data_IF_640284754632
#
_entry.id   IF_640284754632
#
_cell.length_a   1.000
_cell.length_b   1.000
_cell.length_c   1.000
_cell.angle_alpha   90.00
_cell.angle_beta   90.00
_cell.angle_gamma   90.00
#
_symmetry.space_group_name_H-M   'P 1'
#
loop_
_entity.id
_entity.type
_entity.pdbx_description
1 polymer ?
#
# COMPACT_ATOMS: atom_id res chain seq x y z
N UNK A 1 17.08 -16.14 53.13
CA UNK A 1 16.07 -16.22 52.59
C UNK A 1 15.98 -14.65 51.93
N UNK A 2 17.17 -14.47 50.89
CA UNK A 2 16.99 -13.05 50.25
C UNK A 2 17.90 -13.32 48.92
N UNK A 3 17.51 -13.75 48.11
CA UNK A 3 18.23 -14.14 46.74
C UNK A 3 17.43 -14.16 45.45
N UNK A 4 16.16 -14.10 45.76
CA UNK A 4 14.83 -14.25 44.60
C UNK A 4 14.02 -13.99 44.11
N UNK A 5 14.07 -12.40 44.36
CA UNK A 5 13.53 -11.20 44.22
C UNK A 5 14.18 -10.22 42.85
N UNK A 6 15.52 -10.47 42.04
CA UNK A 6 16.06 -9.79 41.41
C UNK A 6 15.82 -10.57 40.11
N UNK A 7 15.35 -11.02 39.64
CA UNK A 7 15.08 -12.14 38.52
C UNK A 7 13.81 -12.06 37.56
N UNK A 8 12.99 -11.00 38.32
CA UNK A 8 11.51 -10.95 37.71
C UNK A 8 11.44 -9.80 36.77
N UNK A 9 12.40 -8.70 36.95
CA UNK A 9 12.47 -7.36 36.36
C UNK A 9 13.02 -7.14 34.98
N UNK A 10 13.52 -7.93 33.93
CA UNK A 10 13.93 -8.05 32.79
C UNK A 10 13.38 -8.92 32.06
N UNK A 11 11.82 -9.23 32.06
CA UNK A 11 11.16 -9.48 30.69
C UNK A 11 10.60 -8.63 30.28
N UNK A 12 10.66 -7.63 30.43
CA UNK A 12 9.88 -6.36 29.88
C UNK A 12 10.60 -6.44 28.37
N UNK A 13 9.89 -7.01 27.94
CA UNK A 13 10.27 -7.43 26.05
C UNK A 13 9.56 -5.59 26.03
N UNK A 14 10.74 -4.98 25.41
CA UNK A 14 10.35 -4.03 24.56
C UNK A 14 10.31 -4.40 23.31
N UNK A 15 8.66 -4.49 23.30
CA UNK A 15 8.08 -4.73 21.84
C UNK A 15 7.97 -3.06 21.52
N UNK A 16 9.33 -2.65 20.80
CA UNK A 16 9.98 -1.78 20.11
C UNK A 16 8.12 -1.84 18.82
N UNK A 17 7.21 -0.88 19.16
CA UNK A 17 6.19 -0.89 18.57
C UNK A 17 6.22 0.82 17.27
N UNK A 18 7.29 0.76 16.83
CA UNK A 18 7.76 1.96 16.38
C UNK A 18 7.55 1.51 14.54
N UNK A 19 6.62 1.63 13.64
CA UNK A 19 6.39 0.92 12.34
C UNK A 19 4.58 0.16 12.61
N UNK A 20 4.04 0.21 13.16
CA UNK A 20 3.06 -0.62 13.24
C UNK A 20 2.05 0.42 12.92
N UNK A 21 1.68 1.34 11.96
CA UNK A 21 0.55 2.56 11.71
C UNK A 21 -0.25 1.86 10.76
N UNK A 22 -1.31 2.50 10.96
CA UNK A 22 -2.51 1.51 10.22
C UNK A 22 -2.16 2.18 9.05
N UNK A 23 -2.91 1.44 7.88
CA UNK A 23 -2.87 1.67 6.82
C UNK A 23 -1.00 1.34 5.88
N UNK A 24 -0.03 1.32 6.64
CA UNK A 24 1.03 0.69 6.41
C UNK A 24 1.83 -0.14 5.93
N UNK A 25 1.47 -0.38 4.56
CA UNK A 25 1.75 -1.96 4.20
C UNK A 25 0.71 -2.19 2.39
N UNK A 26 1.36 -2.80 2.02
CA UNK A 26 0.66 -3.00 0.55
C UNK A 26 0.06 -4.69 1.26
N UNK A 27 -0.74 -5.00 1.29
CA UNK A 27 -1.78 -6.28 1.45
C UNK A 27 -1.90 -6.90 -0.04
N UNK A 28 -1.66 -8.32 0.48
CA UNK A 28 -1.16 -9.04 -1.08
C UNK A 28 -2.23 -10.59 -0.68
N UNK A 29 -3.08 -10.90 -1.62
CA UNK A 29 -3.89 -12.28 -1.58
C UNK A 29 -2.39 -13.17 -2.10
N UNK A 30 -1.91 -14.33 -1.32
CA UNK A 30 -1.40 -15.68 -1.88
C UNK A 30 -2.40 -16.34 -2.30
N UNK A 31 -2.80 -16.74 -3.00
CA UNK A 31 -3.66 -17.91 -3.73
C UNK A 31 -3.02 -18.95 -4.29
N UNK A 32 -2.41 -20.62 -3.93
CA UNK A 32 -1.62 -21.69 -4.48
C UNK A 32 -1.93 -22.26 -5.02
N UNK A 33 -3.38 -21.92 -5.78
CA UNK A 33 -3.62 -22.56 -6.92
C UNK A 33 -3.48 -21.21 -8.25
N UNK A 34 -3.31 -20.05 -8.15
CA UNK A 34 -2.68 -19.42 -9.00
C UNK A 34 -1.85 -18.90 -9.33
N UNK A 35 -1.67 -18.36 -10.83
CA UNK A 35 -0.29 -17.86 -10.78
C UNK A 35 -0.56 -16.56 -11.71
N UNK A 36 0.17 -15.24 -10.74
CA UNK A 36 0.90 -15.31 -9.75
C UNK A 36 0.25 -15.79 -9.03
N UNK A 37 1.05 -16.66 -7.96
CA UNK A 37 0.72 -17.21 -6.64
C UNK A 37 -0.24 -15.59 -5.88
N UNK A 38 0.72 -14.76 -5.99
CA UNK A 38 1.08 -13.50 -4.99
C UNK A 38 0.44 -12.20 -6.05
N UNK A 39 -0.78 -11.39 -5.46
CA UNK A 39 -1.89 -10.70 -6.19
C UNK A 39 -2.18 -9.26 -4.90
N UNK A 40 -1.79 -7.80 -5.46
CA UNK A 40 -2.30 -7.06 -4.31
C UNK A 40 -3.68 -7.14 -3.94
N UNK A 41 -4.02 -6.61 -2.95
CA UNK A 41 -5.42 -6.74 -2.65
C UNK A 41 -6.39 -6.01 -3.36
N UNK A 42 -5.56 -4.39 -3.51
CA UNK A 42 -6.40 -3.43 -4.59
C UNK A 42 -7.23 -4.11 -5.90
N UNK A 43 -5.69 -5.23 -7.15
CA UNK A 43 -6.33 -5.56 -7.97
C UNK A 43 -7.61 -6.35 -8.24
N UNK A 44 -7.92 -6.84 -6.93
CA UNK A 44 -9.45 -7.69 -6.71
C UNK A 44 -10.41 -7.23 -6.34
N UNK A 45 -9.70 -5.96 -5.71
CA UNK A 45 -10.85 -5.33 -4.99
C UNK A 45 -11.34 -4.22 -6.02
N UNK A 46 -10.87 -3.36 -6.67
CA UNK A 46 -10.62 -2.33 -7.84
C UNK A 46 -12.64 -2.41 -8.23
N UNK A 47 -12.41 -3.96 -9.23
CA UNK A 47 -13.67 -4.19 -9.62
C UNK A 47 -15.26 -4.39 -8.99
N UNK A 48 -14.52 -4.84 -7.53
CA UNK A 48 -15.81 -5.23 -6.37
C UNK A 48 -16.32 -3.68 -5.95
N UNK A 49 -15.24 -3.14 -5.37
CA UNK A 49 -15.60 -2.21 -4.18
C UNK A 49 -15.72 -0.73 -5.02
N UNK A 50 -14.87 -0.62 -5.85
CA UNK A 50 -15.04 1.05 -6.60
C UNK A 50 -15.01 0.89 -7.66
N UNK A 51 -15.64 -0.12 -8.29
CA UNK A 51 -16.23 -0.31 -9.81
C UNK A 51 -15.40 0.36 -11.14
N UNK A 52 -14.04 0.54 -10.72
CA UNK A 52 -12.59 0.51 -11.23
C UNK A 52 -11.77 -0.91 -11.88
N UNK A 53 -12.28 -0.77 -13.02
CA UNK A 53 -11.43 -1.89 -14.13
C UNK A 53 -9.83 -1.73 -13.70
N UNK A 54 -8.75 -2.68 -13.52
CA UNK A 54 -7.62 -2.59 -13.79
C UNK A 54 -7.05 -2.48 -14.99
N UNK A 55 -6.20 -1.93 -15.87
CA UNK A 55 -5.50 -2.05 -17.01
C UNK A 55 -4.31 -2.83 -16.73
N UNK A 56 -4.97 -4.11 -17.94
CA UNK A 56 -3.76 -4.88 -18.04
C UNK A 56 -2.65 -4.39 -18.47
N UNK A 57 -1.07 -4.66 -17.92
CA UNK A 57 -0.18 -3.71 -18.33
C UNK A 57 1.23 -4.85 -18.57
N UNK A 58 1.68 -5.00 -19.44
CA UNK A 58 3.06 -5.78 -19.43
C UNK A 58 4.18 -4.86 -19.69
N UNK A 59 5.25 -4.97 -19.15
CA UNK A 59 6.27 -4.11 -19.15
C UNK A 59 7.82 -5.14 -18.51
N UNK A 60 8.77 -4.48 -18.49
CA UNK A 60 10.12 -4.94 -17.61
C UNK A 60 10.57 -4.52 -16.36
N UNK A 61 10.41 -3.42 -16.43
CA UNK A 61 10.70 -2.90 -14.88
C UNK A 61 9.42 -1.71 -14.26
N UNK A 62 9.34 -2.10 -13.20
CA UNK A 62 8.27 -1.91 -12.32
C UNK A 62 8.26 -0.27 -12.16
N UNK A 63 9.08 0.37 -11.98
CA UNK A 63 9.12 1.76 -11.84
C UNK A 63 8.53 2.60 -13.09
N UNK A 64 8.82 2.31 -14.32
CA UNK A 64 8.45 2.58 -15.66
C UNK A 64 7.20 2.44 -15.53
N UNK A 65 6.60 1.15 -15.29
CA UNK A 65 5.20 0.88 -14.97
C UNK A 65 4.47 2.14 -14.29
N UNK A 66 4.38 2.55 -13.36
CA UNK A 66 4.42 3.45 -12.52
C UNK A 66 4.36 4.73 -13.01
N UNK A 67 5.62 5.18 -13.67
CA UNK A 67 5.54 6.67 -13.91
C UNK A 67 4.93 6.91 -15.56
N UNK A 68 4.27 5.71 -16.27
CA UNK A 68 3.51 5.70 -17.66
C UNK A 68 1.89 5.95 -16.88
N UNK A 69 1.68 5.06 -15.71
CA UNK A 69 0.45 5.54 -15.86
C UNK A 69 -0.04 6.88 -14.71
N UNK A 70 1.43 7.44 -14.01
CA UNK A 70 1.36 8.48 -13.35
C UNK A 70 0.92 10.10 -14.36
N UNK A 71 1.24 10.07 -15.61
CA UNK A 71 0.62 10.64 -16.87
C UNK A 71 -0.94 10.97 -16.72
N UNK A 72 -1.65 10.15 -16.33
CA UNK A 72 -2.90 10.24 -16.40
C UNK A 72 -3.52 11.01 -15.24
N UNK A 73 -2.96 10.40 -13.83
CA UNK A 73 -2.89 11.29 -12.58
C UNK A 73 -2.78 12.62 -12.41
N UNK A 74 -1.41 13.27 -13.10
CA UNK A 74 -1.04 14.35 -13.19
C UNK A 74 -2.02 15.49 -14.06
N UNK A 75 -2.97 14.94 -15.10
CA UNK A 75 -4.21 15.51 -15.59
C UNK A 75 -5.39 15.81 -14.60
N UNK A 76 -5.46 14.79 -13.45
CA UNK A 76 -6.55 15.31 -12.96
C UNK A 76 -6.15 16.08 -11.32
N UNK A 77 -4.76 15.13 -11.22
CA UNK A 77 -4.48 16.27 -9.93
C UNK A 77 -3.37 15.97 -10.04
N UNK A 78 -2.60 17.39 -10.24
CA UNK A 78 -1.67 17.99 -10.96
C UNK A 78 -0.58 18.01 -9.47
N UNK A 79 -0.61 18.67 -8.66
CA UNK A 79 -0.11 18.50 -7.17
C UNK A 79 0.54 17.11 -6.50
N UNK A 80 -1.04 16.67 -6.28
CA UNK A 80 -0.53 15.00 -6.13
C UNK A 80 0.41 14.52 -6.42
N UNK A 81 0.11 14.83 -7.74
CA UNK A 81 1.03 13.75 -9.07
C UNK A 81 2.57 14.27 -9.17
N UNK A 82 2.59 14.85 -8.54
CA UNK A 82 3.95 15.93 -8.70
C UNK A 82 4.72 15.50 -7.03
N UNK A 83 4.12 15.19 -5.88
CA UNK A 83 4.06 14.60 -4.85
C UNK A 83 4.61 13.60 -4.81
N UNK A 84 3.59 12.87 -5.48
CA UNK A 84 4.21 11.47 -5.90
C UNK A 84 5.26 10.96 -6.69
N UNK A 85 5.56 11.59 -7.39
CA UNK A 85 7.04 11.48 -8.37
C UNK A 85 7.70 11.56 -7.43
N UNK A 86 8.00 12.72 -6.68
CA UNK A 86 9.00 12.92 -5.15
C UNK A 86 9.23 11.86 -4.28
N UNK A 87 8.01 11.13 -3.81
CA UNK A 87 7.94 10.00 -2.99
C UNK A 87 8.10 8.40 -3.88
N UNK A 88 7.53 8.56 -5.48
CA UNK A 88 8.45 7.17 -5.94
C UNK A 88 9.52 6.96 -5.59
N UNK A 89 10.34 8.20 -6.00
CA UNK A 89 12.13 8.12 -5.81
C UNK A 89 12.63 8.06 -4.89
N UNK A 90 11.79 8.10 -3.18
CA UNK A 90 12.46 8.09 -2.59
C UNK A 90 11.68 6.37 -2.27
N UNK A 91 10.85 6.28 -2.40
CA UNK A 91 10.31 4.43 -2.02
C UNK A 91 11.29 3.45 -2.92
N UNK A 92 12.20 4.08 -4.08
CA UNK A 92 12.94 2.42 -4.91
C UNK A 92 14.36 3.25 -4.11
N UNK A 93 14.36 3.85 -3.88
CA UNK A 93 15.64 4.07 -3.08
C UNK A 93 16.15 3.11 -1.83
N UNK A 94 15.01 2.96 -1.08
CA UNK A 94 14.71 2.60 0.54
C UNK A 94 13.93 1.20 0.83
N UNK A 95 13.44 0.71 -0.78
CA UNK A 95 13.30 -0.49 -0.62
C UNK A 95 14.40 -1.29 0.10
N UNK A 96 14.01 -2.05 1.02
CA UNK A 96 14.87 -3.59 1.78
C UNK A 96 14.27 -4.14 1.41
N UNK A 97 14.47 -5.81 0.63
CA UNK A 97 14.09 -7.03 0.55
C UNK A 97 14.11 -7.89 1.83
N UNK A 98 12.97 -8.40 2.61
CA UNK A 98 13.84 -9.63 4.06
C UNK A 98 13.07 -10.65 3.74
N UNK A 99 14.43 -11.82 4.00
CA UNK A 99 13.64 -13.08 3.96
C UNK A 99 13.65 -13.48 4.86
N UNK A 100 12.58 -14.87 5.07
CA UNK A 100 11.97 -15.43 6.12
C UNK A 100 11.74 -14.26 7.50
N UNK A 101 10.91 -13.36 7.25
CA UNK A 101 10.32 -12.64 7.89
C UNK A 101 8.91 -12.44 7.28
N UNK A 102 7.56 -13.00 8.10
CA UNK A 102 6.56 -12.59 7.50
C UNK A 102 5.95 -11.20 8.85
N UNK A 103 5.51 -10.45 8.04
CA UNK A 103 4.96 -9.37 8.44
C UNK A 103 3.53 -9.61 9.31
N UNK A 104 3.38 -8.96 10.53
CA UNK A 104 2.07 -8.86 11.42
C UNK A 104 0.78 -8.41 10.17
N UNK A 105 -0.27 -8.55 9.69
CA UNK A 105 -1.41 -8.20 9.69
C UNK A 105 -2.04 -7.39 10.51
N UNK A 106 -2.05 -6.18 10.02
CA UNK A 106 -2.73 -5.08 10.49
C UNK A 106 -4.44 -5.28 10.71
N UNK A 107 -5.03 -5.31 11.65
CA UNK A 107 -6.53 -5.49 11.35
C UNK A 107 -7.00 -3.79 11.19
N UNK A 108 -6.33 -3.44 10.12
CA UNK A 108 -6.59 -1.83 10.02
C UNK A 108 -7.23 -2.17 8.75
N UNK A 109 -7.95 -3.16 7.76
CA UNK A 109 -8.49 -3.65 6.44
C UNK A 109 -9.56 -3.69 7.06
N UNK A 110 -11.19 -3.05 6.74
CA UNK A 110 -12.26 -3.69 6.87
C UNK A 110 -12.78 -4.55 5.81
N UNK A 111 -12.01 -5.31 4.65
CA UNK A 111 -12.01 -6.19 4.20
C UNK A 111 -12.76 -7.29 4.42
N UNK A 112 -14.02 -7.06 3.87
CA UNK A 112 -15.19 -8.16 4.70
C UNK A 112 -15.11 -9.69 3.74
N UNK A 113 -13.56 -9.73 2.47
CA UNK A 113 -13.91 -10.71 1.17
C UNK A 113 -12.92 -11.27 1.08
N UNK A 114 -12.46 -12.59 1.66
CA UNK A 114 -10.91 -13.11 0.77
C UNK A 114 -11.81 -13.97 0.04
N UNK A 115 -10.85 -13.84 -1.12
CA UNK A 115 -11.74 -15.13 -2.63
C UNK A 115 -11.05 -16.45 -2.20
N UNK A 116 -12.09 -17.43 -2.30
CA UNK A 116 -11.97 -18.88 -1.65
C UNK A 116 -10.77 -19.53 -2.26
N UNK A 117 -9.74 -20.03 -1.21
CA UNK A 117 -8.39 -20.78 -1.40
C UNK A 117 -7.25 -19.70 -1.49
N UNK A 118 -7.70 -18.37 -0.92
CA UNK A 118 -6.36 -17.73 -0.77
C UNK A 118 -6.20 -17.10 0.82
N UNK A 119 -5.30 -16.60 1.18
CA UNK A 119 -4.95 -15.46 2.48
C UNK A 119 -4.92 -14.23 1.81
N UNK A 120 -5.01 -13.23 2.95
CA UNK A 120 -4.68 -11.84 2.83
C UNK A 120 -3.31 -12.25 4.14
N UNK A 121 -2.39 -11.16 3.16
CA UNK A 121 -0.77 -11.43 3.90
C UNK A 121 -0.23 -9.89 3.62
N UNK A 122 0.44 -9.28 4.61
CA UNK A 122 0.68 -7.89 4.89
C UNK A 122 2.19 -8.49 3.87
N UNK A 123 2.67 -7.75 3.07
CA UNK A 123 4.01 -8.09 2.00
C UNK A 123 4.97 -6.72 2.19
N UNK A 124 4.22 -6.03 2.82
CA UNK A 124 5.47 -4.67 3.03
C UNK A 124 5.09 -3.89 3.79
N UNK A 125 6.17 -3.34 4.52
CA UNK A 125 5.79 -2.45 5.47
C UNK A 125 6.89 -0.96 5.24
N UNK A 126 6.11 0.15 5.43
CA UNK A 126 6.93 1.50 5.29
C UNK A 126 7.47 1.80 6.62
N UNK A 127 8.13 2.47 7.38
CA UNK A 127 8.74 3.30 7.99
C UNK A 127 9.50 4.62 7.47
N UNK A 128 9.93 5.56 9.07
CA UNK A 128 10.22 6.78 8.25
C UNK A 128 11.14 6.39 7.33
N UNK A 129 12.18 5.42 7.76
CA UNK A 129 13.73 5.44 6.68
C UNK A 129 13.92 4.46 5.69
N UNK A 130 13.08 3.17 5.72
CA UNK A 130 12.74 2.11 5.04
C UNK A 130 11.56 1.35 4.45
N UNK A 131 11.39 1.45 3.41
CA UNK A 131 10.19 0.01 3.02
C UNK A 131 10.77 -1.20 3.07
N UNK A 132 10.33 -1.92 4.13
CA UNK A 132 10.49 -3.60 4.04
C UNK A 132 9.71 -4.28 3.07
N UNK A 133 10.30 -5.32 2.42
CA UNK A 133 9.45 -6.34 1.17
C UNK A 133 9.73 -7.13 1.38
N UNK A 134 8.94 -8.28 1.64
CA UNK A 134 8.97 -9.40 2.13
C UNK A 134 9.57 -10.32 0.58
N UNK A 135 10.90 -10.64 0.57
CA UNK A 135 11.65 -11.15 -0.78
C UNK A 135 10.85 -12.74 -1.28
N UNK A 136 10.60 -13.51 -0.77
CA UNK A 136 9.62 -14.37 -0.95
C UNK A 136 8.04 -14.02 -1.49
N UNK A 137 7.41 -13.10 -1.02
CA UNK A 137 6.41 -12.34 -1.42
C UNK A 137 6.60 -12.13 -2.59
N UNK A 138 8.22 -10.61 -2.88
CA UNK A 138 8.10 -10.53 -4.03
C UNK A 138 8.35 -10.99 -5.41
N UNK A 139 8.96 -12.26 -4.55
CA UNK A 139 9.17 -13.01 -6.05
C UNK A 139 8.02 -13.96 -7.00
N UNK A 140 7.06 -14.09 -5.97
CA UNK A 140 5.69 -14.68 -6.21
C UNK A 140 4.82 -13.87 -6.53
N UNK A 141 4.98 -12.52 -7.25
CA UNK A 141 4.33 -11.41 -7.89
C UNK A 141 4.80 -11.19 -9.42
N UNK A 142 3.92 -10.65 -10.11
CA UNK A 142 3.82 -10.54 -11.56
C UNK A 142 4.47 -9.34 -11.52
N UNK A 143 5.12 -8.52 -12.36
CA UNK A 143 5.58 -6.86 -12.83
C UNK A 143 4.58 -5.67 -12.47
N UNK A 144 3.27 -6.54 -12.75
CA UNK A 144 2.28 -5.60 -12.96
C UNK A 144 1.64 -5.18 -11.39
N UNK A 145 1.98 -6.50 -10.41
CA UNK A 145 1.55 -6.46 -8.89
C UNK A 145 2.75 -5.86 -8.24
N UNK A 146 4.09 -6.32 -8.75
CA UNK A 146 4.99 -5.28 -8.04
C UNK A 146 5.01 -4.17 -8.40
N UNK A 147 4.72 -3.14 -9.24
CA UNK A 147 4.34 -2.10 -9.84
C UNK A 147 2.89 -1.25 -8.79
N UNK A 148 1.83 -2.19 -8.82
CA UNK A 148 1.23 -1.53 -8.08
C UNK A 148 1.56 -1.40 -6.48
N UNK A 149 2.22 -2.50 -5.98
CA UNK A 149 3.06 -2.29 -4.66
C UNK A 149 3.72 -1.52 -4.43
N UNK A 150 4.53 -0.66 -5.24
CA UNK A 150 5.87 0.72 -5.49
C UNK A 150 4.89 1.13 -5.58
N UNK A 151 3.75 1.89 -6.06
CA UNK A 151 2.80 2.95 -6.11
C UNK A 151 1.94 3.10 -4.95
N UNK A 152 1.28 1.95 -4.41
CA UNK A 152 0.48 1.61 -2.83
C UNK A 152 1.19 2.54 -1.90
N UNK A 153 2.81 2.14 -1.54
CA UNK A 153 3.84 2.79 -1.29
C UNK A 153 4.02 4.51 -1.04
N UNK A 154 3.90 4.46 -2.65
CA UNK A 154 4.47 5.88 -2.90
C UNK A 154 2.50 6.68 -2.70
N UNK A 155 1.93 6.58 -2.67
CA UNK A 155 0.60 6.98 -2.44
C UNK A 155 0.61 7.11 -0.76
N UNK A 156 1.00 6.50 0.16
CA UNK A 156 0.58 6.06 0.80
C UNK A 156 1.95 7.29 1.71
N UNK A 157 3.08 7.43 1.72
CA UNK A 157 3.88 8.70 2.15
C UNK A 157 3.49 9.62 2.02
N UNK A 158 2.76 9.90 0.65
CA UNK A 158 2.56 11.56 -0.08
C UNK A 158 1.00 11.18 0.20
N UNK A 159 0.24 10.86 1.07
CA UNK A 159 -0.84 11.25 1.75
C UNK A 159 -0.39 11.42 3.19
N UNK A 160 0.23 10.81 4.11
CA UNK A 160 0.77 10.96 5.14
C UNK A 160 1.61 12.53 5.62
N UNK A 161 2.67 12.60 4.71
CA UNK A 161 2.62 14.13 4.39
C UNK A 161 1.85 15.19 4.52
N UNK A 162 0.55 14.90 3.65
CA UNK A 162 -0.37 16.01 3.19
C UNK A 162 -1.11 16.10 4.79
N UNK A 163 -1.68 14.80 5.10
CA UNK A 163 -2.12 14.23 6.39
C UNK A 163 -1.43 14.94 7.74
N UNK A 164 0.37 14.46 7.63
CA UNK A 164 0.60 15.98 8.38
C UNK A 164 1.01 17.53 8.65
N UNK A 165 0.40 17.51 7.10
CA UNK A 165 0.20 19.40 6.86
C UNK A 165 -1.15 19.98 7.55
N UNK A 166 -1.76 18.80 7.60
CA UNK A 166 -3.09 19.37 7.75
C UNK A 166 -3.47 18.91 9.74
N UNK A 167 -2.58 18.11 9.70
CA UNK A 167 -2.88 17.80 11.68
C UNK A 167 -3.49 16.69 11.28
N UNK A 168 -3.73 15.63 10.25
CA UNK A 168 -4.48 14.90 10.68
C UNK A 168 -4.17 13.29 10.77
N UNK A 169 -4.54 11.95 10.69
CA UNK A 169 -4.14 10.93 10.95
C UNK A 169 -4.51 10.08 10.00
N UNK A 170 -4.13 9.56 8.82
CA UNK A 170 -4.68 8.19 8.03
C UNK A 170 -5.43 7.19 8.83
N UNK A 171 -7.00 7.27 8.83
CA UNK A 171 -7.02 6.19 9.54
C UNK A 171 -7.08 4.66 9.16
N UNK A 172 -6.66 4.09 7.97
CA UNK A 172 -7.40 2.82 7.31
C UNK A 172 -6.69 3.08 5.64
N UNK A 173 -6.17 2.48 5.34
CA UNK A 173 -5.44 1.59 3.83
C UNK A 173 -6.37 2.14 2.80
N UNK A 174 -7.80 2.38 3.00
CA UNK A 174 -8.97 2.25 1.85
C UNK A 174 -8.69 3.59 0.45
N UNK A 175 -7.95 4.53 1.03
CA UNK A 175 -7.80 5.98 0.23
C UNK A 175 -6.55 5.75 -0.51
N UNK A 176 -5.63 5.24 -0.33
CA UNK A 176 -4.49 4.24 -0.65
C UNK A 176 -4.84 3.60 -1.78
N UNK A 177 -5.40 2.56 -1.20
CA UNK A 177 -6.20 1.30 -2.17
C UNK A 177 -6.90 2.16 -3.55
N UNK A 178 -8.41 2.94 -2.96
CA UNK A 178 -8.84 3.65 -3.88
C UNK A 178 -7.72 4.69 -5.09
N UNK A 179 -6.88 4.92 -4.38
CA UNK A 179 -5.88 6.12 -4.97
C UNK A 179 -4.96 5.18 -5.80
N UNK A 180 -4.44 4.41 -5.29
CA UNK A 180 -3.61 3.26 -6.67
C UNK A 180 -4.57 2.40 -7.40
N UNK A 181 -6.26 1.81 -7.08
CA UNK A 181 -6.62 1.63 -7.97
C UNK A 181 -7.10 2.74 -9.09
N UNK A 182 -7.40 3.74 -9.14
CA UNK A 182 -7.72 4.62 -9.67
C UNK A 182 -5.85 4.79 -10.59
N UNK A 183 -5.23 4.87 -10.19
CA UNK A 183 -3.80 5.34 -11.09
C UNK A 183 -3.76 4.34 -11.91
N UNK A 184 -4.17 2.96 -12.13
CA UNK A 184 -4.31 1.99 -12.40
C UNK A 184 -5.11 1.46 -13.54
N UNK A 185 -6.66 2.52 -13.62
CA UNK A 185 -7.44 1.94 -14.41
C UNK A 185 -7.60 2.32 -15.59
N UNK A 186 -8.55 1.31 -15.92
CA UNK A 186 -8.85 1.27 -17.77
C UNK A 186 -9.94 2.53 -17.83
N UNK A 187 -9.41 3.39 -18.81
CA UNK A 187 -10.80 4.52 -18.60
C UNK A 187 -11.64 4.05 -19.23
N UNK A 188 -12.40 3.55 -19.72
CA UNK A 188 -13.67 2.25 -20.41
C UNK A 188 -14.75 2.50 -19.08
N UNK A 189 -15.35 3.48 -18.75
CA UNK A 189 -16.52 3.62 -17.68
C UNK A 189 -16.19 3.74 -16.41
N UNK A 190 -15.43 5.06 -16.33
CA UNK A 190 -14.44 4.88 -15.06
C UNK A 190 -15.30 6.46 -14.10
N UNK A 191 -15.00 6.06 -12.60
CA UNK A 191 -15.28 7.14 -11.69
C UNK A 191 -14.65 7.96 -12.01
N UNK A 192 -15.22 8.95 -12.03
CA UNK A 192 -14.35 10.56 -12.76
C UNK A 192 -13.92 11.28 -11.36
N UNK A 193 -12.71 11.87 -11.89
CA UNK A 193 -12.02 12.86 -10.84
C UNK A 193 -12.42 12.78 -9.72
N UNK A 194 -13.50 14.03 -10.12
CA UNK A 194 -13.80 14.63 -9.16
C UNK A 194 -14.93 14.04 -7.94
N UNK A 195 -15.27 12.80 -8.55
CA UNK A 195 -15.99 11.71 -7.35
C UNK A 195 -14.59 11.18 -6.41
N UNK A 196 -13.48 11.15 -7.03
CA UNK A 196 -12.07 10.11 -6.36
C UNK A 196 -11.63 11.82 -5.48
N UNK A 197 -11.80 12.74 -5.79
CA UNK A 197 -10.99 13.70 -4.94
C UNK A 197 -11.98 14.01 -3.76
N UNK A 198 -13.68 14.15 -3.96
CA UNK A 198 -14.49 14.12 -3.08
C UNK A 198 -14.79 13.20 -2.28
N UNK A 199 -14.19 11.76 -2.50
CA UNK A 199 -14.24 10.65 -1.76
C UNK A 199 -13.26 10.45 -0.77
N UNK A 200 -12.12 10.71 -1.35
CA UNK A 200 -10.77 11.35 -0.43
C UNK A 200 -10.66 11.98 0.24
N UNK A 201 -11.15 13.34 0.13
CA UNK A 201 -11.47 14.67 1.08
C UNK A 201 -12.64 14.33 2.33
N UNK A 202 -13.85 13.22 2.18
CA UNK A 202 -14.61 13.20 2.74
C UNK A 202 -14.12 12.01 3.79
N UNK A 203 -13.39 11.02 3.35
CA UNK A 203 -12.23 10.12 4.24
C UNK A 203 -11.37 10.11 4.80
N UNK A 204 -10.44 11.37 4.69
CA UNK A 204 -9.01 11.94 5.16
C UNK A 204 -8.85 12.55 5.45
N UNK A 205 -10.30 13.93 5.44
CA UNK A 205 -9.65 15.14 5.67
C UNK A 205 -8.62 15.95 4.63
N UNK A 206 -8.19 14.74 3.45
CA UNK A 206 -7.04 15.92 2.28
C UNK A 206 -7.75 16.10 1.25
N UNK A 207 -7.35 16.98 0.32
CA UNK A 207 -7.86 17.74 -0.54
C UNK A 207 -6.47 17.55 -1.61
N UNK A 208 -7.46 16.33 -2.93
CA UNK A 208 -6.37 16.65 -3.68
C UNK A 208 -6.56 17.46 -5.03
N UNK A 209 -5.24 17.78 -5.40
CA UNK A 209 -4.60 19.05 -6.10
C UNK A 209 -4.18 18.52 -7.38
#
# INVERSE_FOLDING_TARGET
MKILLLALVIVVSFKCFAGFDRGNGGDAYLCESMNPKMILAEVIEAPIVWKIHIKKQTGVDPVQMVLENLKDLATDFPEFASLLVSNLNWVVQHIQFVNGVAFENLDDDLLQWIPPGCELIQVALQTEFYLLIGGESWSQMDLQTQSMLISHEAIYRSLEILAARRRVHLQDSRVVRLLNSYLWRKFEGAVDAQSIAYWVEKHSKIKLK
#
